data_IF_476944671653
#
_entry.id   IF_476944671653
#
_cell.length_a   1.000
_cell.length_b   1.000
_cell.length_c   1.000
_cell.angle_alpha   90.00
_cell.angle_beta   90.00
_cell.angle_gamma   90.00
#
_symmetry.space_group_name_H-M   'P 1'
#
loop_
_entity.id
_entity.type
_entity.pdbx_description
1 polymer ?
#
# COMPACT_ATOMS: atom_id res chain seq x y z
N UNK A 1 5.05 22.28 -5.89
CA UNK A 1 4.94 21.52 -4.76
C UNK A 1 3.46 20.20 -5.31
N UNK A 2 3.40 19.02 -4.87
CA UNK A 2 2.92 18.06 -5.52
C UNK A 2 1.07 17.69 -5.07
N UNK A 3 0.37 18.02 -5.86
CA UNK A 3 -1.03 17.95 -5.74
C UNK A 3 -1.46 16.95 -4.66
N UNK A 4 -1.13 15.88 -3.93
CA UNK A 4 -1.60 14.98 -3.56
C UNK A 4 -1.07 15.85 -2.04
N UNK A 5 0.18 16.34 -1.53
CA UNK A 5 0.41 17.12 -0.24
C UNK A 5 -0.13 18.14 -0.15
N UNK A 6 -0.66 18.99 -1.07
CA UNK A 6 -1.38 20.37 -1.02
C UNK A 6 -3.19 19.34 -0.36
N UNK A 7 -3.73 18.62 -1.11
CA UNK A 7 -4.62 18.32 -0.52
C UNK A 7 -4.58 17.32 0.60
N UNK A 8 -3.45 16.61 1.15
CA UNK A 8 -3.65 16.28 2.34
C UNK A 8 -3.51 17.55 3.44
N UNK A 9 -2.65 18.25 3.01
CA UNK A 9 -2.67 19.64 4.03
C UNK A 9 -3.89 20.44 4.48
N UNK A 10 -4.86 20.27 3.41
CA UNK A 10 -5.85 20.66 2.99
C UNK A 10 -6.99 19.90 4.35
N UNK A 11 -6.68 18.29 4.76
CA UNK A 11 -7.65 17.82 5.08
C UNK A 11 -7.88 18.15 6.58
N UNK A 12 -9.23 18.05 7.16
CA UNK A 12 -9.71 18.45 8.55
C UNK A 12 -9.51 17.97 9.42
N UNK A 13 -9.12 16.73 8.97
CA UNK A 13 -8.95 15.33 9.81
C UNK A 13 -8.46 14.42 9.60
N UNK A 14 -7.94 13.80 10.87
CA UNK A 14 -6.79 12.73 10.74
C UNK A 14 -7.25 11.22 9.79
N UNK A 15 -8.74 11.22 9.53
CA UNK A 15 -8.94 9.94 9.26
C UNK A 15 -8.81 10.23 7.78
N UNK A 16 -9.40 11.29 7.31
CA UNK A 16 -9.29 11.66 5.65
C UNK A 16 -8.10 11.89 5.00
N UNK A 17 -6.94 12.71 6.17
CA UNK A 17 -5.36 12.37 5.54
C UNK A 17 -4.70 11.31 5.70
N UNK A 18 -5.18 10.18 6.38
CA UNK A 18 -4.53 8.58 6.26
C UNK A 18 -5.68 8.16 4.97
N UNK A 19 -6.86 8.48 4.83
CA UNK A 19 -7.55 7.82 3.63
C UNK A 19 -6.59 8.21 1.78
N UNK A 20 -5.93 9.93 2.67
CA UNK A 20 -5.67 10.41 1.12
C UNK A 20 -4.20 9.80 0.96
N UNK A 21 -3.52 9.15 2.20
CA UNK A 21 -2.37 8.18 2.03
C UNK A 21 -2.47 6.82 1.67
N UNK A 22 -3.46 6.23 2.02
CA UNK A 22 -3.56 4.64 1.54
C UNK A 22 -4.37 4.37 0.65
N UNK A 23 -5.19 5.23 0.71
CA UNK A 23 -6.81 5.29 0.28
C UNK A 23 -6.65 4.66 -1.53
N UNK A 24 -7.76 4.09 -1.93
CA UNK A 24 -7.78 3.51 -3.13
C UNK A 24 -7.93 2.18 -3.23
N UNK A 25 -7.82 0.87 -4.45
CA UNK A 25 -7.40 -0.14 -3.71
C UNK A 25 -6.12 -0.95 -3.88
N UNK A 26 -5.42 -0.19 -4.24
CA UNK A 26 -4.07 -1.04 -4.16
C UNK A 26 -2.84 -0.99 -3.57
N UNK A 27 -2.92 0.22 -2.96
CA UNK A 27 -1.92 0.82 -1.87
C UNK A 27 -1.64 -0.19 -0.24
N UNK A 28 -3.28 -0.43 0.48
CA UNK A 28 -3.09 -1.64 1.35
C UNK A 28 -2.45 -3.12 1.09
N UNK A 29 -3.03 -3.26 -0.29
CA UNK A 29 -2.54 -4.82 -0.92
C UNK A 29 -0.87 -4.59 -0.69
N UNK A 30 -0.76 -3.35 -1.40
CA UNK A 30 1.18 -3.50 -1.66
C UNK A 30 1.72 -3.56 -0.33
N UNK A 31 1.38 -2.64 0.76
CA UNK A 31 1.85 -2.84 2.33
C UNK A 31 2.11 -3.65 2.73
N UNK A 32 0.49 -4.98 2.61
CA UNK A 32 0.24 -6.58 3.51
C UNK A 32 1.41 -7.02 2.40
N UNK A 33 1.69 -7.08 1.16
CA UNK A 33 2.86 -8.01 0.87
C UNK A 33 4.35 -7.33 1.12
N UNK A 34 4.52 -6.63 1.39
CA UNK A 34 5.91 -5.87 2.11
C UNK A 34 6.27 -6.07 3.34
N UNK A 35 5.28 -6.77 4.28
CA UNK A 35 5.34 -6.25 5.43
C UNK A 35 6.52 -7.74 5.73
N UNK A 36 6.10 -8.91 5.14
CA UNK A 36 6.82 -9.90 5.62
C UNK A 36 8.38 -9.61 5.15
N UNK A 37 8.48 -9.64 4.09
CA UNK A 37 9.56 -9.35 3.16
C UNK A 37 10.12 -8.28 2.45
N UNK A 38 11.18 -7.98 1.54
CA UNK A 38 11.54 -6.83 0.47
C UNK A 38 10.56 -7.99 -1.13
N UNK A 39 10.54 -6.95 -1.30
CA UNK A 39 9.94 -8.04 -3.09
C UNK A 39 10.23 -6.83 -3.87
N UNK A 40 10.51 -7.56 -5.23
CA UNK A 40 10.53 -7.11 -6.44
C UNK A 40 9.40 -6.96 -7.06
N UNK A 41 9.15 -6.14 -8.27
CA UNK A 41 8.42 -5.54 -9.08
C UNK A 41 7.49 -6.71 -9.53
N UNK A 42 8.05 -7.66 -10.27
CA UNK A 42 7.63 -9.06 -10.57
C UNK A 42 6.93 -9.99 -9.56
N UNK A 43 7.60 -9.93 -8.59
CA UNK A 43 6.77 -10.61 -7.33
C UNK A 43 5.08 -9.85 -6.75
N UNK A 44 6.10 -8.42 -6.71
CA UNK A 44 4.32 -7.60 -6.31
C UNK A 44 3.62 -7.67 -7.64
N UNK A 45 3.87 -7.96 -8.61
CA UNK A 45 2.99 -7.67 -9.71
C UNK A 45 2.41 -9.01 -9.47
N UNK A 46 2.47 -10.59 -9.55
CA UNK A 46 2.49 -11.49 -9.26
C UNK A 46 1.53 -11.69 -8.41
N UNK A 47 1.84 -11.48 -7.18
CA UNK A 47 0.76 -11.21 -5.73
C UNK A 47 -0.21 -10.79 -5.94
N UNK A 48 -0.42 -9.65 -6.82
CA UNK A 48 -1.72 -8.45 -6.99
C UNK A 48 -2.27 -8.58 -8.01
N UNK A 49 -3.21 -9.84 -7.96
CA UNK A 49 -3.82 -10.18 -9.47
C UNK A 49 -4.59 -8.95 -9.59
N UNK A 50 -4.61 -8.49 -11.27
CA UNK A 50 -5.84 -7.68 -11.68
C UNK A 50 -5.13 -6.71 -12.12
N UNK A 51 -4.06 -6.20 -11.34
CA UNK A 51 -2.78 -4.89 -11.58
C UNK A 51 -2.14 -4.97 -12.81
N UNK A 52 -2.57 -3.80 -13.39
CA UNK A 52 -1.31 -3.57 -14.60
C UNK A 52 -0.23 -2.78 -13.79
N UNK A 53 1.12 -3.32 -14.90
CA UNK A 53 2.21 -2.97 -14.86
C UNK A 53 2.61 -1.32 -14.48
N UNK A 54 1.45 -0.86 -15.47
CA UNK A 54 1.39 0.64 -15.33
C UNK A 54 0.55 1.54 -13.83
N UNK A 55 -0.14 0.32 -13.92
CA UNK A 55 -0.63 1.01 -12.55
C UNK A 55 0.38 0.72 -11.02
N UNK A 56 0.60 -0.47 -11.26
CA UNK A 56 1.86 -0.50 -10.05
C UNK A 56 2.99 0.04 -9.93
N UNK A 57 3.51 0.54 -11.21
CA UNK A 57 4.62 1.53 -11.54
C UNK A 57 4.14 2.71 -10.41
N UNK A 58 2.54 3.59 -10.89
CA UNK A 58 2.38 4.50 -10.33
C UNK A 58 2.10 4.63 -9.05
N UNK A 59 1.40 3.36 -8.26
CA UNK A 59 1.10 2.99 -7.21
C UNK A 59 2.67 3.38 -5.48
N UNK A 60 3.44 2.56 -6.40
CA UNK A 60 4.69 2.09 -6.20
C UNK A 60 5.45 3.86 -5.91
N UNK A 61 5.17 4.46 -6.72
CA UNK A 61 5.93 5.86 -7.05
C UNK A 61 5.18 6.76 -6.21
N UNK A 62 3.86 7.01 -5.83
CA UNK A 62 3.16 7.28 -5.04
C UNK A 62 3.58 7.30 -3.45
N UNK A 63 3.81 5.84 -3.34
CA UNK A 63 3.89 5.69 -2.06
C UNK A 63 5.51 5.87 -1.72
N UNK A 64 6.20 5.60 -2.18
CA UNK A 64 7.69 6.17 -2.29
C UNK A 64 7.85 7.55 -2.06
N UNK A 65 6.94 8.79 -3.05
CA UNK A 65 6.70 10.02 -2.58
C UNK A 65 6.45 10.50 -1.31
N UNK A 66 5.31 9.63 -0.70
CA UNK A 66 4.61 9.53 0.85
C UNK A 66 5.64 8.99 1.45
N UNK A 67 6.94 8.90 1.55
CA UNK A 67 7.52 8.13 2.96
C UNK A 67 7.58 6.64 3.13
N UNK A 68 6.59 5.84 2.31
CA UNK A 68 6.06 4.63 3.28
C UNK A 68 6.97 3.30 2.56
N UNK A 69 7.17 3.56 1.32
CA UNK A 69 8.23 2.70 0.63
C UNK A 69 9.71 2.93 0.31
N UNK A 70 10.97 2.41 0.27
CA UNK A 70 11.77 2.18 -0.11
C UNK A 70 11.88 1.88 -1.36
N UNK A 71 12.78 2.22 -2.43
CA UNK A 71 13.47 1.86 -3.67
C UNK A 71 14.60 1.48 -3.85
N UNK A 72 15.18 0.43 -3.74
CA UNK A 72 16.93 0.10 -3.81
C UNK A 72 17.03 -0.17 -5.11
N UNK A 73 18.06 0.34 -5.94
CA UNK A 73 18.51 -0.35 -7.35
C UNK A 73 19.94 -0.34 -7.32
N UNK A 74 20.07 -1.73 -7.91
CA UNK A 74 21.39 -2.43 -7.91
C UNK A 74 21.44 -2.76 -9.32
N UNK A 75 22.87 -2.06 -9.51
CA UNK A 75 23.55 -1.80 -10.38
C UNK A 75 24.37 -2.88 -10.92
N UNK A 76 23.71 -3.63 -11.85
CA UNK A 76 23.65 -4.96 -11.53
C UNK A 76 23.99 -5.53 -12.93
N UNK A 77 24.12 -6.67 -13.92
CA UNK A 77 23.73 -7.31 -15.29
C UNK A 77 23.02 -8.36 -14.70
N UNK A 78 21.52 -8.69 -14.98
CA UNK A 78 20.31 -7.83 -15.14
C UNK A 78 20.40 -6.75 -13.82
N UNK A 79 20.03 -5.60 -14.23
CA UNK A 79 19.72 -4.75 -13.23
C UNK A 79 18.25 -5.22 -12.22
N UNK A 80 18.81 -5.09 -10.74
CA UNK A 80 17.75 -5.16 -9.59
C UNK A 80 17.31 -4.11 -9.15
N UNK A 81 15.95 -3.90 -8.75
CA UNK A 81 15.27 -3.08 -8.08
C UNK A 81 14.21 -4.20 -6.80
N UNK A 82 14.14 -3.74 -5.49
CA UNK A 82 13.97 -4.44 -4.43
C UNK A 82 12.93 -2.80 -4.03
N UNK A 83 11.80 -3.32 -3.59
CA UNK A 83 11.13 -2.67 -2.57
C UNK A 83 10.53 -2.98 -1.29
N UNK A 84 10.68 -1.98 -0.19
CA UNK A 84 11.10 -2.56 1.11
C UNK A 84 9.57 -1.73 1.81
N UNK A 85 9.22 -1.60 2.80
CA UNK A 85 8.80 -0.54 3.85
C UNK A 85 9.56 0.14 4.64
N UNK A 86 9.03 1.91 4.21
CA UNK A 86 10.38 2.24 5.53
C UNK A 86 9.82 2.33 6.93
N UNK A 87 10.64 2.81 7.66
CA UNK A 87 10.20 2.86 9.13
C UNK A 87 9.18 3.36 9.26
N UNK A 88 8.51 4.31 8.17
CA UNK A 88 6.62 4.97 8.76
C UNK A 88 6.22 4.15 8.02
N UNK A 89 6.28 3.71 7.07
CA UNK A 89 5.79 2.38 6.08
C UNK A 89 4.98 1.41 7.51
N UNK A 90 6.00 1.32 7.88
CA UNK A 90 5.52 0.47 9.23
C UNK A 90 4.98 0.18 9.72
N UNK A 91 4.67 1.70 10.54
CA UNK A 91 3.36 2.08 11.07
C UNK A 91 2.57 2.05 11.01
N UNK A 92 1.80 1.84 9.63
CA UNK A 92 0.62 1.29 9.75
C UNK A 92 0.17 0.12 9.50
N UNK A 93 0.97 -0.84 10.50
CA UNK A 93 0.79 -2.51 10.45
C UNK A 93 -0.80 -2.24 11.06
N UNK A 94 -0.63 -1.36 12.50
CA UNK A 94 -1.52 -1.74 13.60
C UNK A 94 -3.04 -1.50 12.87
N UNK A 95 -3.09 -0.59 11.80
CA UNK A 95 -4.11 0.10 11.08
C UNK A 95 -4.58 -0.94 10.29
N UNK A 96 -3.64 -1.82 9.54
CA UNK A 96 -4.52 -2.60 8.64
C UNK A 96 -4.61 -3.92 9.22
N UNK A 97 -4.25 -4.44 10.57
CA UNK A 97 -4.58 -5.48 11.43
C UNK A 97 -6.03 -5.16 11.59
N UNK A 98 -6.80 -4.09 12.35
CA UNK A 98 -7.29 -3.68 12.67
C UNK A 98 -8.79 -3.24 11.13
N UNK A 99 -8.25 -2.93 10.37
CA UNK A 99 -8.98 -3.28 9.10
C UNK A 99 -9.17 -4.57 8.53
N UNK A 100 -8.68 -5.47 8.61
CA UNK A 100 -8.51 -7.11 8.35
C UNK A 100 -9.70 -7.53 9.42
N UNK A 101 -9.43 -7.35 10.57
CA UNK A 101 -10.16 -7.88 11.64
C UNK A 101 -11.85 -7.21 11.23
N UNK A 102 -11.50 -6.20 11.18
CA UNK A 102 -13.41 -5.59 11.11
C UNK A 102 -14.02 -6.10 9.64
N UNK A 103 -13.64 -6.24 8.66
CA UNK A 103 -13.77 -6.09 7.40
C UNK A 103 -13.95 -7.75 7.19
N UNK A 104 -13.24 -8.92 8.14
CA UNK A 104 -13.14 -10.46 8.33
C UNK A 104 -15.28 -10.43 9.17
N UNK A 105 -15.28 -9.74 10.24
CA UNK A 105 -16.05 -9.47 10.84
C UNK A 105 -17.66 -9.27 10.00
N UNK A 106 -17.21 -8.26 9.11
CA UNK A 106 -18.35 -7.77 8.14
C UNK A 106 -18.98 -8.82 7.39
N UNK A 107 -17.90 -9.65 7.10
CA UNK A 107 -17.75 -10.79 5.94
C UNK A 107 -19.00 -11.50 6.49
N UNK A 108 -18.30 -12.06 7.85
CA UNK A 108 -18.97 -13.25 8.65
C UNK A 108 -20.48 -12.80 9.06
N UNK A 109 -20.56 -11.19 9.09
CA UNK A 109 -22.63 -10.90 9.33
C UNK A 109 -23.02 -10.68 8.68
N UNK A 110 -22.35 -11.00 6.97
CA UNK A 110 -22.92 -10.57 5.71
C UNK A 110 -23.62 -12.36 5.52
N UNK A 111 -22.62 -13.35 5.57
CA UNK A 111 -23.13 -14.69 5.47
C UNK A 111 -23.93 -15.39 6.07
N UNK A 112 -23.61 -14.89 7.67
CA UNK A 112 -24.92 -15.38 8.47
C UNK A 112 -26.39 -14.52 7.84
N UNK A 113 -26.56 -13.45 7.51
CA UNK A 113 -27.62 -12.60 7.40
C UNK A 113 -28.48 -13.12 6.20
N UNK A 114 -27.55 -14.28 5.11
CA UNK A 114 -27.90 -14.86 4.37
C UNK A 114 -29.00 -16.12 4.62
N UNK A 115 -29.98 -16.57 3.79
CA UNK A 115 -30.79 -17.17 3.90
C UNK A 115 -30.13 -18.62 3.56
#
# INVERSE_FOLDING_TARGET
MEPQIENRARATCAVETTLAVIGGRWKVLIIRELFPSVKRFGELHRALQGITQKMLTQQLREMEQDGLVHRQVYLQVPPKVEYSLTPLGTTLKPILNSMHEWGTKFLEGQESAQP
#
